data_IF_754042479162
#
_entry.id   IF_754042479162
#
_cell.length_a   1.000
_cell.length_b   1.000
_cell.length_c   1.000
_cell.angle_alpha   90.00
_cell.angle_beta   90.00
_cell.angle_gamma   90.00
#
_symmetry.space_group_name_H-M   'P 1'
#
loop_
_entity.id
_entity.type
_entity.pdbx_description
1 polymer ?
#
# COMPACT_ATOMS: atom_id res chain seq x y z
N UNK A 1 -8.87 12.48 -16.08
CA UNK A 1 -8.17 11.38 -15.28
C UNK A 1 -6.72 12.11 -14.81
N UNK A 2 -6.89 11.70 -13.87
CA UNK A 2 -4.91 11.91 -13.22
C UNK A 2 -4.59 10.32 -12.07
N UNK A 3 -3.28 10.00 -12.53
CA UNK A 3 -2.58 9.33 -11.50
C UNK A 3 -0.96 9.97 -10.82
N UNK A 4 -1.24 9.89 -9.26
CA UNK A 4 0.19 10.36 -8.87
C UNK A 4 -0.41 10.82 -7.07
N UNK A 5 0.24 11.74 -6.83
CA UNK A 5 0.55 11.97 -5.98
C UNK A 5 -0.57 12.72 -5.10
N UNK A 6 -1.00 12.54 -4.11
CA UNK A 6 -2.61 12.88 -3.02
C UNK A 6 -2.51 14.56 -3.96
N UNK A 7 -1.41 15.14 -3.12
CA UNK A 7 -0.90 17.01 -3.26
C UNK A 7 -1.02 17.53 -4.38
N UNK A 8 -1.07 16.49 -5.72
CA UNK A 8 -0.93 17.08 -7.40
C UNK A 8 -2.14 17.16 -7.94
N UNK A 9 -3.01 16.08 -7.21
CA UNK A 9 -4.15 15.55 -7.20
C UNK A 9 -5.24 16.67 -7.00
N UNK A 10 -5.08 17.28 -5.87
CA UNK A 10 -5.86 17.87 -5.38
C UNK A 10 -5.56 19.14 -6.20
N UNK A 11 -4.69 19.34 -6.67
CA UNK A 11 -4.22 20.77 -7.36
C UNK A 11 -4.96 20.91 -8.52
N UNK A 12 -4.83 19.49 -9.06
CA UNK A 12 -5.98 19.38 -10.30
C UNK A 12 -6.98 19.62 -10.21
N UNK A 13 -8.07 18.84 -8.93
CA UNK A 13 -9.34 18.92 -8.94
C UNK A 13 -9.68 20.65 -8.73
N UNK A 14 -8.75 21.18 -8.10
CA UNK A 14 -8.79 22.79 -8.00
C UNK A 14 -9.34 23.27 -9.46
N UNK A 15 -8.55 23.19 -10.16
CA UNK A 15 -8.27 23.70 -11.07
C UNK A 15 -9.42 23.27 -12.28
N UNK A 16 -9.84 21.77 -12.65
CA UNK A 16 -10.84 21.22 -12.82
C UNK A 16 -12.30 21.82 -12.44
N UNK A 17 -12.08 22.07 -10.97
CA UNK A 17 -13.90 22.58 -10.78
C UNK A 17 -13.71 23.88 -11.25
N UNK A 18 -12.92 25.05 -11.82
CA UNK A 18 -13.31 26.20 -12.19
C UNK A 18 -13.99 25.96 -13.28
N UNK A 19 -13.78 25.04 -14.51
CA UNK A 19 -14.19 24.78 -15.58
C UNK A 19 -15.56 23.53 -15.07
N UNK A 20 -16.02 23.17 -14.17
CA UNK A 20 -16.61 22.36 -13.60
C UNK A 20 -16.69 20.80 -14.29
N UNK A 21 -15.80 20.18 -14.47
CA UNK A 21 -15.29 19.38 -15.01
C UNK A 21 -15.27 17.76 -14.47
N UNK A 22 -15.71 16.97 -14.53
CA UNK A 22 -15.82 15.42 -13.92
C UNK A 22 -14.50 15.16 -13.98
N UNK A 23 -14.38 14.81 -12.80
CA UNK A 23 -12.23 13.92 -12.62
C UNK A 23 -12.61 12.65 -12.20
N UNK A 24 -11.83 11.72 -12.45
CA UNK A 24 -11.35 10.86 -11.56
C UNK A 24 -9.54 10.72 -11.12
N UNK A 25 -9.32 10.39 -10.07
CA UNK A 25 -8.24 10.86 -9.42
C UNK A 25 -7.92 9.32 -8.60
N UNK A 26 -6.64 8.50 -9.05
CA UNK A 26 -6.02 7.87 -8.41
C UNK A 26 -4.72 7.68 -7.88
N UNK A 27 -4.94 8.49 -6.40
CA UNK A 27 -3.51 8.66 -5.81
C UNK A 27 -3.01 7.92 -4.57
N UNK A 28 -2.18 8.35 -3.45
CA UNK A 28 -1.28 7.56 -2.82
C UNK A 28 -1.90 6.44 -1.70
N UNK A 29 -1.57 5.62 -1.13
CA UNK A 29 -1.63 4.44 -0.37
C UNK A 29 -0.86 4.59 0.90
N UNK A 30 -1.73 3.74 1.93
CA UNK A 30 -0.79 3.18 2.92
C UNK A 30 -1.17 1.82 3.61
N UNK A 31 -1.14 1.32 2.58
CA UNK A 31 -2.44 0.25 2.79
C UNK A 31 -1.63 -0.88 3.41
N UNK A 32 -3.08 -1.98 3.79
CA UNK A 32 -2.45 -2.23 5.46
C UNK A 32 -2.50 -3.91 4.76
N UNK A 33 -1.76 -4.73 5.56
CA UNK A 33 -1.84 -6.07 5.18
C UNK A 33 -2.03 -6.14 6.76
N UNK A 34 -3.56 -6.96 6.94
CA UNK A 34 -3.78 -7.69 8.33
C UNK A 34 -3.93 -9.21 8.56
N UNK A 35 -2.86 -10.01 8.87
CA UNK A 35 -3.14 -11.12 9.70
C UNK A 35 -3.29 -11.25 10.53
N UNK A 36 -4.56 -12.47 10.59
CA UNK A 36 -5.38 -13.26 11.58
C UNK A 36 -4.27 -14.00 12.27
N UNK A 37 -4.53 -14.25 13.30
CA UNK A 37 -4.25 -15.49 13.62
C UNK A 37 -3.90 -16.97 13.59
N UNK A 38 -2.70 -17.43 13.26
CA UNK A 38 -2.32 -18.68 12.18
C UNK A 38 -0.92 -19.13 12.99
N UNK A 39 -1.21 -20.72 13.06
CA UNK A 39 0.33 -21.48 13.27
C UNK A 39 1.12 -21.23 12.32
N UNK A 40 0.75 -20.75 10.80
CA UNK A 40 1.77 -20.57 9.74
C UNK A 40 0.88 -19.41 9.11
N UNK A 41 2.16 -18.54 8.59
CA UNK A 41 2.11 -17.25 7.80
C UNK A 41 3.09 -17.54 6.60
N UNK A 42 3.05 -18.72 6.33
CA UNK A 42 4.53 -18.69 5.33
C UNK A 42 4.25 -18.43 3.76
N UNK A 43 2.76 -18.80 3.92
CA UNK A 43 2.09 -18.54 2.58
C UNK A 43 1.36 -16.93 2.22
N UNK A 44 1.32 -16.23 3.31
CA UNK A 44 1.31 -14.83 2.76
C UNK A 44 2.42 -13.98 2.85
N UNK A 45 3.52 -14.10 3.42
CA UNK A 45 5.06 -13.48 3.02
C UNK A 45 5.34 -13.50 1.38
N UNK A 46 5.36 -14.48 0.28
CA UNK A 46 5.48 -14.13 -0.47
C UNK A 46 4.54 -12.81 -1.43
N UNK A 47 3.91 -12.37 -1.21
CA UNK A 47 2.65 -11.60 -1.44
C UNK A 47 3.10 -10.02 -0.77
N UNK A 48 3.24 -10.23 0.63
CA UNK A 48 3.85 -8.88 1.24
C UNK A 48 5.13 -8.66 0.49
N UNK A 49 6.38 -9.78 0.32
CA UNK A 49 7.49 -9.59 -0.09
C UNK A 49 7.38 -8.56 -1.57
N UNK A 50 6.72 -9.27 -2.36
CA UNK A 50 6.33 -8.76 -3.49
C UNK A 50 5.81 -7.42 -3.73
N UNK A 51 4.44 -7.23 -2.93
CA UNK A 51 4.18 -6.45 -2.56
C UNK A 51 4.85 -4.99 -1.90
N UNK A 52 5.74 -4.99 -0.97
CA UNK A 52 6.18 -3.66 -0.65
C UNK A 52 8.08 -4.10 -1.25
N UNK A 53 8.79 -4.45 -1.85
CA UNK A 53 9.37 -4.36 -2.70
C UNK A 53 9.88 -4.34 -3.86
N UNK A 54 8.77 -4.90 -4.70
CA UNK A 54 8.63 -4.20 -6.64
C UNK A 54 8.90 -3.27 -6.52
N UNK A 55 9.24 -3.26 -7.50
CA UNK A 55 9.53 -1.47 -8.01
C UNK A 55 10.21 -0.36 -6.83
N UNK A 56 11.09 -1.15 -6.14
CA UNK A 56 11.54 -0.76 -5.25
C UNK A 56 10.73 -0.14 -4.44
N UNK A 57 9.76 -0.52 -3.99
CA UNK A 57 8.72 0.31 -3.30
C UNK A 57 7.57 1.10 -3.57
N UNK A 58 7.80 1.85 -5.09
CA UNK A 58 7.41 2.81 -5.72
C UNK A 58 6.25 2.48 -6.16
N UNK A 59 4.72 1.50 -5.41
CA UNK A 59 3.72 1.59 -5.86
C UNK A 59 2.73 1.99 -5.20
N UNK A 60 1.56 2.44 -5.59
CA UNK A 60 0.65 3.18 -4.71
C UNK A 60 0.36 1.91 -3.93
N UNK A 61 -0.25 1.10 -3.96
CA UNK A 61 -1.18 -0.43 -3.96
C UNK A 61 -0.30 -0.90 -2.84
N UNK A 62 1.45 -0.79 -2.72
CA UNK A 62 2.11 -1.25 -1.99
C UNK A 62 1.60 -1.59 -0.31
N UNK A 63 1.89 -2.92 0.27
CA UNK A 63 1.14 -2.72 1.61
C UNK A 63 2.22 -2.53 2.15
N UNK A 64 2.50 -1.44 2.36
CA UNK A 64 3.33 -0.73 3.47
C UNK A 64 3.34 -0.97 5.60
N UNK A 65 1.97 -1.36 5.44
CA UNK A 65 1.65 -1.90 7.19
C UNK A 65 1.57 -3.35 7.04
N UNK A 66 2.33 -3.69 7.77
CA UNK A 66 2.06 -5.64 8.44
C UNK A 66 0.97 -5.32 9.59
N UNK A 67 0.51 -5.24 10.04
CA UNK A 67 -0.73 -5.85 10.81
C UNK A 67 -0.60 -6.76 11.61
N UNK A 68 0.28 -7.06 12.77
CA UNK A 68 0.10 -8.75 12.95
C UNK A 68 -0.48 -8.88 14.75
N UNK A 69 -0.86 -9.90 15.17
CA UNK A 69 -0.93 -10.41 16.69
C UNK A 69 0.45 -9.96 17.42
N UNK A 70 -0.36 -9.53 18.42
CA UNK A 70 0.93 -9.35 19.31
C UNK A 70 2.29 -10.23 19.66
N UNK A 71 1.12 -11.28 19.94
CA UNK A 71 2.10 -12.99 20.58
C UNK A 71 2.58 -13.20 19.44
N UNK A 72 2.71 -13.03 17.99
CA UNK A 72 3.35 -13.52 17.07
C UNK A 72 4.25 -12.90 16.29
N UNK A 73 4.59 -11.35 16.69
CA UNK A 73 5.18 -10.48 16.15
C UNK A 73 6.84 -10.96 16.45
N UNK A 74 7.13 -11.54 17.22
CA UNK A 74 8.60 -11.93 16.91
C UNK A 74 9.13 -13.30 15.95
N UNK A 75 7.84 -13.63 15.86
CA UNK A 75 8.42 -14.85 14.76
C UNK A 75 8.17 -13.84 13.45
N UNK A 76 6.81 -13.84 13.11
CA UNK A 76 6.64 -12.66 12.07
C UNK A 76 7.62 -12.14 11.27
N UNK A 77 8.56 -11.26 12.46
CA UNK A 77 9.70 -10.61 11.97
C UNK A 77 10.81 -11.54 11.57
N UNK A 78 11.02 -12.58 12.37
CA UNK A 78 12.38 -13.34 11.99
C UNK A 78 12.06 -13.56 10.78
N UNK A 79 11.25 -14.37 10.23
CA UNK A 79 10.80 -15.28 9.22
C UNK A 79 10.64 -14.11 7.89
N UNK A 80 9.99 -13.26 8.12
CA UNK A 80 9.80 -11.98 6.92
C UNK A 80 11.06 -10.84 6.61
N UNK A 81 12.20 -11.41 7.81
CA UNK A 81 13.39 -10.23 7.94
C UNK A 81 14.48 -11.48 6.69
N UNK A 82 14.31 -12.65 7.24
CA UNK A 82 15.12 -14.11 6.55
C UNK A 82 14.88 -14.07 5.33
N UNK A 83 13.53 -14.05 4.68
CA UNK A 83 12.72 -14.40 3.36
C UNK A 83 13.32 -12.94 2.68
N UNK A 84 13.04 -11.61 2.95
CA UNK A 84 13.72 -9.98 2.91
C UNK A 84 15.58 -10.02 2.39
N UNK A 85 15.81 -10.57 3.52
CA UNK A 85 17.11 -10.69 3.07
C UNK A 85 17.83 -11.32 2.07
N UNK A 86 17.24 -12.60 1.57
CA UNK A 86 17.54 -13.02 -0.01
C UNK A 86 17.52 -12.03 -1.37
N UNK A 87 16.48 -11.23 -0.88
CA UNK A 87 16.19 -10.57 -2.05
C UNK A 87 17.39 -9.16 -2.67
N UNK A 88 18.12 -9.21 -3.99
CA UNK A 88 18.80 -8.88 -4.80
C UNK A 88 18.73 -7.42 -5.17
N UNK A 89 19.45 -6.68 -4.70
CA UNK A 89 19.55 -5.10 -4.77
C UNK A 89 20.59 -4.93 -5.74
N UNK A 90 20.50 -4.58 -6.97
CA UNK A 90 21.59 -4.03 -8.09
C UNK A 90 20.40 -3.67 -9.34
N UNK A 91 21.79 -3.85 -10.47
CA UNK A 91 21.21 -3.44 -12.34
C UNK A 91 19.76 -3.83 -12.36
N UNK A 92 19.22 -3.21 -12.58
CA UNK A 92 17.83 -3.85 -13.60
C UNK A 92 18.23 -4.41 -14.53
N UNK A 93 19.04 -4.28 -15.27
CA UNK A 93 19.10 -4.92 -16.69
C UNK A 93 19.82 -6.63 -16.18
N UNK A 94 19.98 -7.03 -14.83
CA UNK A 94 20.61 -8.50 -14.41
C UNK A 94 18.98 -9.08 -14.48
N UNK A 95 19.09 -10.30 -14.70
CA UNK A 95 17.93 -10.95 -14.65
C UNK A 95 18.09 -11.65 -12.92
N UNK A 96 19.03 -11.39 -11.92
CA UNK A 96 19.28 -12.15 -11.06
C UNK A 96 19.21 -10.37 -9.87
N UNK A 97 18.73 -9.49 -10.53
CA UNK A 97 18.10 -8.26 -9.59
C UNK A 97 16.68 -8.21 -9.38
N UNK A 98 16.14 -8.52 -7.58
CA UNK A 98 15.08 -8.26 -7.36
C UNK A 98 14.49 -6.50 -7.28
N UNK A 99 15.30 -5.95 -6.76
CA UNK A 99 15.05 -4.66 -6.78
C UNK A 99 16.00 -3.88 -7.29
N UNK A 100 15.53 -2.84 -8.24
CA UNK A 100 16.08 -2.00 -9.03
C UNK A 100 16.73 -0.42 -8.09
N UNK A 101 17.04 0.62 -8.89
CA UNK A 101 16.80 1.80 -7.89
C UNK A 101 15.69 2.46 -7.89
N UNK A 102 15.86 3.62 -7.01
CA UNK A 102 14.44 4.55 -7.39
C UNK A 102 14.53 5.36 -8.41
N UNK A 103 13.23 6.22 -8.06
CA UNK A 103 13.36 6.88 -9.52
C UNK A 103 14.24 8.03 -9.67
N UNK A 104 14.48 8.38 -8.53
CA UNK A 104 15.39 10.04 -8.42
C UNK A 104 16.02 10.38 -6.94
N UNK A 105 17.04 11.37 -7.01
CA UNK A 105 17.89 11.92 -5.88
C UNK A 105 16.43 12.06 -5.09
N UNK A 106 15.61 12.86 -5.43
CA UNK A 106 14.83 13.57 -4.46
C UNK A 106 13.96 12.27 -3.81
N UNK A 107 13.48 11.15 -4.81
CA UNK A 107 13.13 10.17 -3.73
C UNK A 107 13.76 9.28 -3.13
N UNK A 108 15.43 9.23 -3.06
CA UNK A 108 16.13 8.04 -2.50
C UNK A 108 16.12 9.58 -0.98
N UNK A 109 16.61 11.19 -1.20
CA UNK A 109 16.48 11.42 -0.29
C UNK A 109 15.37 11.62 1.06
N UNK A 110 14.17 11.91 0.56
CA UNK A 110 12.91 11.21 1.01
C UNK A 110 12.59 9.94 1.58
N UNK A 111 13.06 9.21 0.98
CA UNK A 111 13.40 7.83 2.02
C UNK A 111 13.96 7.48 2.69
N UNK A 112 15.47 8.40 2.76
CA UNK A 112 16.40 8.55 4.26
C UNK A 112 15.93 9.10 5.28
N UNK A 113 15.51 10.27 4.82
CA UNK A 113 14.01 11.58 5.93
C UNK A 113 13.31 10.16 6.64
N UNK A 114 12.53 9.46 5.57
CA UNK A 114 11.34 8.50 6.82
C UNK A 114 12.35 7.69 7.34
N UNK A 115 12.86 6.98 7.17
CA UNK A 115 13.65 6.10 7.42
C UNK A 115 14.09 6.94 9.04
N UNK A 116 14.99 7.78 8.57
CA UNK A 116 15.48 8.38 10.22
C UNK A 116 14.65 9.54 10.69
N UNK A 117 13.47 9.23 10.58
CA UNK A 117 12.16 9.55 11.47
C UNK A 117 11.29 8.70 12.19
N UNK A 118 11.49 7.27 11.47
CA UNK A 118 11.34 6.31 12.07
C UNK A 118 11.50 6.08 13.13
N UNK A 119 13.56 5.86 13.16
CA UNK A 119 13.99 5.85 14.71
C UNK A 119 14.04 6.79 15.37
N UNK A 120 14.20 8.18 14.76
CA UNK A 120 13.91 9.23 15.56
C UNK A 120 12.13 9.12 16.65
N UNK A 121 11.68 8.64 16.20
CA UNK A 121 10.08 8.29 16.58
C UNK A 121 10.24 7.01 17.33
N UNK A 122 11.29 6.40 17.94
CA UNK A 122 11.57 4.92 18.37
C UNK A 122 11.03 3.69 17.63
N UNK A 123 10.93 3.50 16.45
CA UNK A 123 10.58 2.52 15.79
C UNK A 123 11.63 1.45 16.14
N UNK A 124 11.34 0.49 15.80
CA UNK A 124 12.22 -0.39 16.22
C UNK A 124 13.21 -0.97 14.61
N UNK A 125 14.13 -0.12 14.16
CA UNK A 125 14.87 -0.95 12.96
C UNK A 125 15.48 -2.05 12.81
N UNK A 126 14.40 -3.39 11.98
CA UNK A 126 15.42 -4.76 12.52
C UNK A 126 15.95 -4.86 11.47
N UNK A 127 15.71 -4.62 10.35
CA UNK A 127 16.67 -4.78 9.21
C UNK A 127 16.53 -3.05 7.79
N UNK A 128 17.54 -3.33 7.42
CA UNK A 128 18.45 -2.68 6.64
C UNK A 128 18.85 -1.07 7.19
N UNK A 129 19.13 0.10 6.54
CA UNK A 129 19.56 1.00 6.99
C UNK A 129 19.17 2.53 6.76
N UNK A 130 19.74 3.20 7.27
CA UNK A 130 19.48 4.98 6.69
C UNK A 130 20.33 4.99 5.30
N UNK A 131 19.49 5.01 4.42
CA UNK A 131 20.24 5.10 3.14
C UNK A 131 21.38 6.42 2.59
N UNK A 132 22.39 6.23 2.42
CA UNK A 132 23.34 7.25 2.07
C UNK A 132 23.68 7.44 1.25
N UNK A 133 24.48 6.60 0.65
CA UNK A 133 25.24 6.37 -0.40
C UNK A 133 24.94 5.98 -2.01
N UNK A 134 25.03 7.14 -2.74
CA UNK A 134 24.61 7.45 -3.80
C UNK A 134 25.31 7.55 -5.22
N UNK A 135 26.24 6.83 -4.63
CA UNK A 135 27.61 7.15 -6.02
C UNK A 135 27.97 5.96 -6.83
N UNK A 136 27.12 4.65 -6.59
CA UNK A 136 26.04 3.40 -7.70
C UNK A 136 24.91 4.34 -8.39
N UNK A 137 24.20 4.86 -8.04
CA UNK A 137 23.08 5.49 -8.08
C UNK A 137 21.55 5.13 -7.00
N UNK A 138 20.33 5.86 -7.13
CA UNK A 138 20.18 5.26 -6.10
C UNK A 138 19.46 4.55 -5.33
N UNK A 139 20.14 3.38 -4.74
CA UNK A 139 19.76 2.09 -4.74
C UNK A 139 19.62 2.02 -3.15
N UNK A 140 18.00 1.84 -2.70
CA UNK A 140 17.78 1.59 -1.48
C UNK A 140 17.71 0.26 -0.90
N UNK A 141 18.35 -0.27 -0.11
CA UNK A 141 18.04 -1.95 0.51
C UNK A 141 16.70 -1.70 1.25
N UNK A 142 15.84 -3.06 1.26
CA UNK A 142 14.58 -3.35 2.02
C UNK A 142 15.09 -2.73 3.36
N UNK A 143 13.76 -1.92 3.87
CA UNK A 143 14.37 -1.84 5.41
C UNK A 143 12.68 -1.96 6.11
N UNK A 144 12.88 -2.08 7.14
CA UNK A 144 11.88 -3.32 8.12
C UNK A 144 11.60 -2.47 9.06
N UNK A 145 11.09 -2.00 9.94
CA UNK A 145 10.78 -1.16 10.96
C UNK A 145 9.59 -2.17 11.68
N UNK A 146 9.86 -2.19 13.38
CA UNK A 146 8.62 -3.49 13.82
C UNK A 146 8.62 -2.80 15.33
N UNK A 147 7.17 -3.27 15.99
CA UNK A 147 6.90 -2.40 17.17
C UNK A 147 6.97 -1.37 16.70
N UNK A 148 5.92 -0.63 15.46
CA UNK A 148 5.50 0.36 15.37
C UNK A 148 4.19 0.58 15.55
N UNK A 149 4.20 1.93 16.30
CA UNK A 149 2.65 2.57 16.76
C UNK A 149 2.31 3.24 15.65
N UNK A 150 0.71 3.50 15.18
CA UNK A 150 0.41 3.26 13.77
C UNK A 150 -0.09 4.82 14.02
N UNK A 151 0.27 5.97 14.86
CA UNK A 151 0.58 7.33 15.11
C UNK A 151 2.14 8.02 14.60
N UNK A 152 2.93 7.49 14.54
CA UNK A 152 4.36 7.46 14.08
C UNK A 152 4.09 8.01 12.38
N UNK A 153 4.54 8.74 11.93
CA UNK A 153 4.80 9.04 10.77
C UNK A 153 5.34 7.98 9.59
N UNK A 154 6.08 7.44 9.95
CA UNK A 154 6.25 6.21 9.01
C UNK A 154 4.69 5.22 8.98
N UNK A 155 4.49 5.37 9.36
CA UNK A 155 3.01 4.16 9.33
C UNK A 155 1.92 5.34 8.77
N UNK A 156 1.58 6.37 9.09
CA UNK A 156 0.94 7.37 8.38
C UNK A 156 1.39 7.86 6.76
N UNK A 157 2.10 8.46 6.54
CA UNK A 157 3.05 9.06 5.64
C UNK A 157 3.47 7.82 4.60
N UNK A 158 2.80 8.41 3.23
CA UNK A 158 2.97 7.45 1.98
C UNK A 158 4.89 7.57 1.53
N UNK A 159 5.74 6.65 1.76
CA UNK A 159 7.30 6.68 1.92
C UNK A 159 7.40 7.13 0.30
N UNK A 160 6.29 5.88 -0.25
CA UNK A 160 6.92 5.73 -1.99
C UNK A 160 8.08 4.81 -2.10
N UNK A 161 8.82 3.69 -1.68
CA UNK A 161 10.15 3.56 -1.05
C UNK A 161 10.29 1.93 -0.17
N UNK A 162 10.89 0.95 -0.88
CA UNK A 162 11.32 -0.10 -0.06
C UNK A 162 10.90 -0.17 1.81
N UNK A 163 10.41 0.53 1.87
CA UNK A 163 10.46 0.41 3.62
C UNK A 163 8.81 -0.20 4.17
N UNK A 164 8.74 -1.26 5.41
CA UNK A 164 7.54 -2.17 5.72
C UNK A 164 7.53 -1.56 7.06
N UNK A 165 6.85 -1.25 7.57
CA UNK A 165 5.99 -1.06 9.31
C UNK A 165 5.03 -1.99 9.56
N UNK A 166 5.49 -2.84 11.01
CA UNK A 166 5.44 -4.10 11.37
C UNK A 166 4.50 -3.46 12.73
N UNK A 167 3.05 -3.73 12.98
CA UNK A 167 2.39 -2.79 13.50
C UNK A 167 1.63 -3.81 14.23
N UNK A 168 1.91 -4.46 15.80
CA UNK A 168 1.39 -5.19 16.28
C UNK A 168 0.10 -4.80 17.09
N UNK A 169 -0.64 -5.78 17.40
CA UNK A 169 -1.94 -5.40 17.48
C UNK A 169 -2.65 -6.79 18.75
N UNK A 170 -3.29 -6.73 19.39
CA UNK A 170 -3.73 -7.68 20.70
C UNK A 170 -5.47 -7.94 20.47
N UNK A 171 -6.31 -7.61 19.76
CA UNK A 171 -7.61 -7.98 19.08
C UNK A 171 -7.82 -7.52 17.38
N UNK A 172 -8.71 -8.44 17.28
CA UNK A 172 -8.79 -8.14 15.89
C UNK A 172 -9.76 -6.92 15.42
N UNK A 173 -10.68 -6.45 16.59
CA UNK A 173 -10.82 -4.97 16.67
C UNK A 173 -10.05 -4.00 16.22
N UNK A 174 -9.14 -4.14 17.24
CA UNK A 174 -7.81 -3.67 16.85
C UNK A 174 -7.09 -2.95 15.72
N UNK A 175 -7.04 -4.57 15.11
CA UNK A 175 -6.46 -4.42 14.14
C UNK A 175 -6.72 -4.11 12.87
N UNK A 176 -8.67 -4.13 12.79
CA UNK A 176 -9.57 -3.72 11.99
C UNK A 176 -9.17 -2.04 11.85
N UNK A 177 -9.15 -1.34 13.42
CA UNK A 177 -9.03 0.21 13.62
C UNK A 177 -7.92 0.42 12.96
N UNK A 178 -6.68 -0.11 13.29
CA UNK A 178 -5.52 0.28 13.07
C UNK A 178 -5.17 0.76 11.44
N UNK A 179 -5.97 -0.66 10.56
CA UNK A 179 -6.00 -1.19 9.33
C UNK A 179 -6.73 0.30 8.65
N UNK A 180 -7.69 0.89 9.57
CA UNK A 180 -8.62 1.99 8.95
C UNK A 180 -8.33 3.19 9.28
N UNK A 181 -7.08 3.25 10.14
CA UNK A 181 -7.04 4.98 10.92
C UNK A 181 -5.72 5.17 10.22
N UNK A 182 -5.97 5.68 8.92
CA UNK A 182 -5.12 6.60 7.93
C UNK A 182 -6.19 7.34 6.89
N UNK A 183 -5.46 8.66 6.73
CA UNK A 183 -6.17 9.28 5.68
C UNK A 183 -6.33 8.03 4.05
N UNK A 184 -5.63 7.49 4.31
CA UNK A 184 -5.77 6.63 2.56
C UNK A 184 -6.86 5.56 2.88
N UNK A 185 -7.31 4.89 1.40
CA UNK A 185 -7.78 3.81 1.32
C UNK A 185 -8.09 3.30 0.08
N UNK A 186 -6.52 3.23 -0.35
CA UNK A 186 -6.57 2.63 -2.01
C UNK A 186 -6.46 1.08 -1.75
N UNK A 187 -5.99 -0.17 -1.43
CA UNK A 187 -5.83 -1.26 -1.37
C UNK A 187 -5.49 -1.69 0.28
N UNK A 188 -5.59 -3.19 0.31
CA UNK A 188 -5.60 -3.74 1.50
C UNK A 188 -5.23 -5.42 1.42
N UNK A 189 -5.14 -5.91 2.19
CA UNK A 189 -4.92 -7.44 2.41
C UNK A 189 -5.42 -8.04 3.74
N UNK A 190 -6.07 -9.07 3.39
CA UNK A 190 -6.35 -10.24 4.81
C UNK A 190 -5.76 -11.53 4.75
N UNK A 191 -5.16 -11.93 5.77
CA UNK A 191 -4.62 -13.56 5.88
C UNK A 191 -5.00 -14.14 6.84
N UNK A 192 -5.88 -14.99 6.69
CA UNK A 192 -6.54 -15.73 7.61
C UNK A 192 -6.62 -17.01 7.54
N UNK A 193 -6.82 -18.00 7.82
CA UNK A 193 -6.62 -19.35 8.45
C UNK A 193 -8.11 -19.87 7.70
N UNK A 194 -9.27 -19.80 7.76
CA UNK A 194 -10.18 -19.51 6.81
C UNK A 194 -10.38 -18.23 6.17
N UNK A 195 -11.37 -19.08 4.70
CA UNK A 195 -12.02 -17.79 4.15
C UNK A 195 -13.45 -16.96 4.62
N UNK A 196 -13.55 -17.86 6.22
CA UNK A 196 -15.02 -17.01 6.22
C UNK A 196 -14.56 -15.86 7.34
N UNK A 197 -13.28 -16.15 7.68
CA UNK A 197 -12.73 -15.23 8.60
C UNK A 197 -12.15 -13.84 8.14
N UNK A 198 -11.29 -14.44 6.98
CA UNK A 198 -10.29 -13.43 5.95
C UNK A 198 -12.08 -12.40 5.41
N UNK A 199 -13.02 -13.22 4.86
CA UNK A 199 -13.93 -12.17 4.23
C UNK A 199 -14.69 -10.83 5.06
N UNK A 200 -14.81 -11.66 6.53
CA UNK A 200 -15.57 -11.08 8.01
C UNK A 200 -14.32 -9.78 7.92
N UNK A 201 -13.47 -9.50 7.73
CA UNK A 201 -12.21 -9.01 8.16
C UNK A 201 -11.98 -7.76 6.74
N UNK A 202 -12.34 -8.54 5.87
CA UNK A 202 -11.93 -7.72 5.04
C UNK A 202 -13.03 -6.61 4.02
N UNK A 203 -14.21 -7.06 4.73
CA UNK A 203 -15.33 -6.53 4.30
C UNK A 203 -15.45 -5.31 5.46
N UNK A 204 -14.67 -5.13 6.67
CA UNK A 204 -14.85 -3.80 7.29
C UNK A 204 -13.22 -2.93 7.41
N UNK A 205 -12.48 -3.68 6.33
CA UNK A 205 -11.43 -2.49 5.53
C UNK A 205 -11.79 -1.70 4.36
N UNK A 206 -11.33 -0.27 5.00
CA UNK A 206 -12.15 0.88 4.31
C UNK A 206 -10.66 1.40 2.94
N UNK A 207 -11.06 -0.11 1.75
CA UNK A 207 -10.00 0.40 0.90
C UNK A 207 -10.80 0.29 -0.23
N UNK A 208 -10.62 0.52 -1.48
CA UNK A 208 -10.93 -0.17 -2.71
C UNK A 208 -11.27 -1.30 -3.44
N UNK A 209 -10.60 -1.83 -2.85
CA UNK A 209 -9.80 -3.40 -3.37
C UNK A 209 -9.51 -3.41 -1.49
N UNK A 210 -9.50 -5.51 -1.47
CA UNK A 210 -9.10 -6.09 -0.58
C UNK A 210 -8.73 -7.54 -1.02
N UNK A 211 -7.74 -7.88 -0.73
CA UNK A 211 -7.25 -9.33 -1.37
C UNK A 211 -7.56 -9.81 -0.36
N UNK A 212 -7.72 -11.39 -0.32
CA UNK A 212 -7.89 -12.21 1.13
C UNK A 212 -7.02 -13.66 0.36
N UNK A 213 -6.15 -13.52 1.36
CA UNK A 213 -5.02 -14.91 0.92
C UNK A 213 -4.21 -14.74 -0.37
N UNK A 214 -4.62 -15.54 -1.11
CA UNK A 214 -3.71 -16.19 -2.75
C UNK A 214 -4.79 -15.11 -3.67
N UNK A 215 -5.90 -14.01 -3.81
CA UNK A 215 -6.55 -13.77 -5.03
C UNK A 215 -5.39 -13.01 -5.49
N UNK A 216 -5.60 -13.63 -6.92
CA UNK A 216 -4.79 -12.57 -7.77
C UNK A 216 -5.53 -11.28 -8.33
N UNK A 217 -5.04 -10.40 -8.75
CA UNK A 217 -6.00 -9.59 -9.34
C UNK A 217 -7.08 -9.98 -10.07
N UNK A 218 -7.86 -9.42 -10.44
CA UNK A 218 -9.15 -9.43 -11.07
C UNK A 218 -9.11 -7.53 -12.22
N UNK A 219 -8.59 -7.99 -13.38
CA UNK A 219 -8.58 -6.85 -13.75
C UNK A 219 -10.14 -6.25 -14.45
N UNK A 220 -11.36 -7.04 -14.35
CA UNK A 220 -12.53 -6.48 -14.67
C UNK A 220 -13.44 -6.07 -13.07
N UNK A 221 -12.86 -6.25 -12.48
CA UNK A 221 -13.01 -5.59 -10.74
C UNK A 221 -12.30 -3.78 -11.25
N UNK A 222 -13.79 -3.39 -10.55
CA UNK A 222 -13.54 -1.79 -10.34
C UNK A 222 -12.12 -1.60 -9.60
N UNK A 223 -11.51 -0.54 -9.94
CA UNK A 223 -10.25 -0.18 -9.19
C UNK A 223 -10.05 1.17 -9.05
N UNK A 224 -9.78 1.17 -7.71
CA UNK A 224 -9.63 2.74 -7.04
C UNK A 224 -10.23 3.29 -5.49
N UNK A 225 -9.58 4.43 -5.18
CA UNK A 225 -9.15 4.47 -3.52
C UNK A 225 -10.77 5.26 -3.04
N UNK A 226 -10.61 4.97 -1.47
CA UNK A 226 -11.65 5.38 -0.44
C UNK A 226 -10.37 6.93 -0.47
N UNK A 227 -11.29 7.21 0.22
CA UNK A 227 -10.61 8.98 1.09
C UNK A 227 -10.02 9.50 0.51
N UNK A 228 -8.37 9.88 0.57
CA UNK A 228 -7.28 10.53 -0.08
C UNK A 228 -6.70 9.57 -1.03
N UNK A 229 -7.11 8.56 -1.02
CA UNK A 229 -6.36 7.94 -2.57
C UNK A 229 -7.14 7.95 -3.41
N UNK A 230 -8.28 8.62 -3.66
CA UNK A 230 -9.10 8.91 -4.78
C UNK A 230 -10.28 9.06 -5.11
N UNK A 231 -10.53 9.69 -6.36
CA UNK A 231 -11.95 10.04 -6.14
C UNK A 231 -12.38 8.97 -7.82
N UNK A 232 -13.17 8.36 -8.25
CA UNK A 232 -13.98 7.32 -9.18
C UNK A 232 -13.22 6.40 -9.04
N UNK A 233 -13.58 5.36 -10.77
CA UNK A 233 -13.10 4.03 -10.64
C UNK A 233 -12.34 4.24 -12.20
N UNK A 234 -11.29 3.20 -11.83
CA UNK A 234 -10.59 2.83 -13.19
C UNK A 234 -10.87 1.00 -13.27
N UNK A 235 -10.41 0.49 -14.37
CA UNK A 235 -10.73 -0.55 -15.01
C UNK A 235 -12.58 -1.23 -14.96
N UNK A 236 -12.50 -2.22 -15.70
CA UNK A 236 -14.16 -2.79 -15.80
C UNK A 236 -14.81 -1.94 -16.17
N UNK A 237 -16.30 -2.46 -15.93
CA UNK A 237 -17.44 -1.32 -16.86
C UNK A 237 -17.36 -0.28 -15.79
N UNK A 238 -17.09 -0.17 -14.51
CA UNK A 238 -17.23 1.07 -13.65
C UNK A 238 -16.06 2.45 -14.01
N UNK A 239 -15.02 1.69 -14.73
CA UNK A 239 -13.97 2.82 -15.17
C UNK A 239 -14.63 3.24 -16.62
N UNK A 240 -15.35 2.51 -17.20
CA UNK A 240 -15.65 2.77 -18.96
C UNK A 240 -16.90 4.30 -18.41
N UNK A 241 -17.75 4.00 -17.51
CA UNK A 241 -18.33 4.52 -17.24
C UNK A 241 -18.17 6.31 -16.78
N UNK A 242 -16.52 6.01 -16.05
CA UNK A 242 -16.39 7.72 -15.63
C UNK A 242 -16.40 8.50 -17.24
N UNK A 243 -15.86 7.81 -18.26
CA UNK A 243 -15.29 8.62 -19.55
C UNK A 243 -17.02 8.04 -20.29
N UNK A 244 -18.22 8.40 -19.50
CA UNK A 244 -19.53 8.46 -20.33
C UNK A 244 -20.57 9.68 -19.55
N UNK A 245 -21.24 10.10 -20.13
CA UNK A 245 -22.28 10.59 -19.63
C UNK A 245 -23.85 10.13 -19.84
N UNK A 246 -24.40 10.20 -18.62
CA UNK A 246 -26.06 9.69 -19.12
C UNK A 246 -27.00 11.10 -19.60
N UNK A 247 -27.82 10.43 -20.71
CA UNK A 247 -28.86 11.67 -21.17
C UNK A 247 -30.05 10.51 -21.05
N UNK A 248 -31.03 11.60 -20.48
CA UNK A 248 -32.75 10.95 -20.39
C UNK A 248 -32.97 11.40 -21.62
N UNK A 249 -34.46 10.96 -22.55
CA UNK A 249 -34.77 11.09 -23.53
C UNK A 249 -36.41 10.73 -23.31
N UNK A 250 -36.98 11.50 -22.75
CA UNK A 250 -38.42 11.37 -23.05
C UNK A 250 -39.48 11.31 -24.06
N UNK A 251 -40.26 10.68 -24.45
CA UNK A 251 -41.05 10.52 -25.46
C UNK A 251 -42.56 10.00 -25.09
N UNK A 252 -43.42 10.88 -25.81
CA UNK A 252 -44.97 11.16 -24.96
C UNK A 252 -45.38 9.64 -25.07
N UNK A 253 -45.23 8.44 -26.25
CA UNK A 253 -45.53 7.21 -27.01
C UNK A 253 -45.50 5.86 -26.47
N UNK A 254 -44.59 6.97 -25.17
CA UNK A 254 -43.52 5.64 -24.03
C UNK A 254 -44.98 5.21 -22.84
N UNK A 255 -45.84 6.22 -22.64
CA UNK A 255 -46.71 6.34 -22.05
C UNK A 255 -48.40 5.71 -22.09
#
# INVERSE_FOLDING_TARGET
SFTGSTTVGIRIARRALESVKHISLELGGKSPAVFLPSDDYSAAYPKILSSIFFNAGQTCTALSRLIVPRRDLARIESEFCELAAKLVVGDPTDPKTDIGPVSSKAQFEKIAEYVQAGIDEGARLVMGDVPTDMSRGYYVRPVVFSDVRNDMRIAREEIFGPVLCIIPYDTVEEAVSIANDTPYGLSGYVHAPTKAEAVAVAKRIHSGNVYINDAPRDVTAPFGGYKQSGIGRESGLAGLLEFTQQKAVFDRTTY
#
